data_IF_372718325153
#
_entry.id   IF_372718325153
#
_cell.length_a   1.000
_cell.length_b   1.000
_cell.length_c   1.000
_cell.angle_alpha   90.00
_cell.angle_beta   90.00
_cell.angle_gamma   90.00
#
_symmetry.space_group_name_H-M   'P 1'
#
loop_
_entity.id
_entity.type
_entity.pdbx_description
1 polymer ?
#
# COMPACT_ATOMS: atom_id res chain seq x y z
N UNK A 2 -2.72 -0.52 -5.62
CA UNK A 2 -1.37 -0.77 -5.16
C UNK A 2 -0.88 0.39 -4.28
N UNK A 3 -1.40 1.56 -4.56
CA UNK A 3 -1.03 2.75 -3.80
C UNK A 3 -1.56 2.65 -2.36
N UNK A 4 -2.59 1.83 -2.21
CA UNK A 4 -3.20 1.63 -0.91
C UNK A 4 -2.29 0.74 -0.05
N UNK A 5 -1.46 -0.03 -0.73
CA UNK A 5 -0.54 -0.92 -0.05
C UNK A 5 0.57 -0.09 0.61
N UNK A 6 0.82 1.07 0.02
CA UNK A 6 1.84 1.96 0.55
C UNK A 6 1.47 2.38 1.97
N UNK A 7 0.17 2.44 2.22
CA UNK A 7 -0.33 2.83 3.52
C UNK A 7 -0.14 1.70 4.54
N UNK A 8 0.01 0.50 4.00
CA UNK A 8 0.19 -0.67 4.85
C UNK A 8 1.63 -0.69 5.40
N UNK A 9 2.51 -0.03 4.66
CA UNK A 9 3.90 0.05 5.06
C UNK A 9 4.08 0.96 6.28
N UNK A 10 3.29 2.03 6.30
CA UNK A 10 3.35 2.97 7.40
C UNK A 10 2.71 2.35 8.64
N UNK A 11 1.70 1.53 8.39
CA UNK A 11 1.00 0.87 9.48
C UNK A 11 1.68 -0.45 9.85
#
# INVERSE_FOLDING_TARGET
XPSKDAFIGLM
#
